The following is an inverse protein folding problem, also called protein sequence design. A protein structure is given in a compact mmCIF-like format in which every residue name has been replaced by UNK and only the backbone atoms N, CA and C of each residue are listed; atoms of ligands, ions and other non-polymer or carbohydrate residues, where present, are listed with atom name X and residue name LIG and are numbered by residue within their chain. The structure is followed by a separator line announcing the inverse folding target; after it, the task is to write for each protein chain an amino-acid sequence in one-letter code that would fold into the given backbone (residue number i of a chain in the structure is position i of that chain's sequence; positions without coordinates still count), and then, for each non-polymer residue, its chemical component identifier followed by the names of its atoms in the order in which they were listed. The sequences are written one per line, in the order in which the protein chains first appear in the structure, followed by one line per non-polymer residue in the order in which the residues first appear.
data_IF_754769579664
#
_entry.id   IF_754769579664
#
_cell.length_a   1.000
_cell.length_b   1.000
_cell.length_c   1.000
_cell.angle_alpha   90.00
_cell.angle_beta   90.00
_cell.angle_gamma   90.00
#
_symmetry.space_group_name_H-M   'P 1'
#
loop_
_entity.id
_entity.type
_entity.pdbx_description
1 polymer ?
#
# COMPACT_ATOMS: atom_id res chain seq x y z
N UNK A 1 83.71 -16.54 16.63
CA UNK A 1 82.88 -17.28 16.72
C UNK A 1 81.88 -16.45 16.54
N UNK A 2 81.01 -15.76 16.00
CA UNK A 2 79.67 -16.29 14.46
C UNK A 2 78.54 -16.71 15.03
N UNK A 3 77.70 -15.73 14.67
CA UNK A 3 76.29 -15.80 15.14
C UNK A 3 75.19 -15.58 16.28
N UNK A 4 73.91 -14.79 16.84
CA UNK A 4 73.28 -14.36 15.85
C UNK A 4 71.91 -13.91 17.27
N UNK A 5 71.61 -12.51 17.39
CA UNK A 5 71.29 -11.32 17.00
C UNK A 5 70.24 -11.96 16.09
N UNK A 6 68.70 -12.28 16.90
CA UNK A 6 67.92 -12.48 16.27
C UNK A 6 66.60 -13.15 17.18
N UNK A 7 65.95 -12.98 18.20
CA UNK A 7 65.06 -12.80 19.26
C UNK A 7 64.04 -12.04 19.92
N UNK A 8 64.26 -11.19 19.87
CA UNK A 8 63.71 -10.20 20.87
C UNK A 8 62.99 -8.82 19.81
N UNK A 9 62.24 -9.07 18.76
CA UNK A 9 61.99 -7.79 18.58
C UNK A 9 60.27 -8.00 17.71
N UNK A 10 59.75 -8.79 18.13
CA UNK A 10 58.72 -9.08 17.23
C UNK A 10 57.52 -9.30 18.14
N UNK A 11 57.66 -9.04 19.50
CA UNK A 11 55.77 -9.17 20.65
C UNK A 11 55.76 -7.96 20.72
N UNK A 12 56.23 -6.77 20.34
CA UNK A 12 55.91 -5.06 20.18
C UNK A 12 55.12 -4.47 19.04
N UNK A 13 54.84 -5.54 17.68
CA UNK A 13 54.45 -5.26 17.06
C UNK A 13 53.03 -5.44 16.60
N UNK A 14 52.77 -6.59 17.24
CA UNK A 14 51.20 -7.40 17.05
C UNK A 14 50.01 -6.08 17.60
N UNK A 15 50.27 -5.49 18.89
CA UNK A 15 49.13 -4.90 19.60
C UNK A 15 48.87 -3.18 19.17
N UNK A 16 49.55 -2.75 17.99
CA UNK A 16 49.12 -1.69 17.29
C UNK A 16 47.89 -1.67 16.46
N UNK A 17 47.65 -2.57 15.47
CA UNK A 17 46.46 -3.22 14.77
C UNK A 17 45.20 -3.47 15.04
N UNK A 18 44.80 -3.05 16.16
CA UNK A 18 43.38 -3.10 16.24
C UNK A 18 42.77 -2.42 17.15
N UNK A 19 43.01 -0.82 16.94
CA UNK A 19 42.26 0.57 17.19
C UNK A 19 41.22 1.09 15.70
N UNK A 20 41.42 0.65 14.97
CA UNK A 20 40.69 0.76 13.39
C UNK A 20 39.63 0.00 13.09
N UNK A 21 38.80 -0.65 13.73
CA UNK A 21 37.45 -1.39 13.42
C UNK A 21 36.69 -1.34 14.12
N UNK A 22 35.78 -0.08 14.26
CA UNK A 22 34.78 -0.39 14.80
C UNK A 22 34.17 1.78 14.46
N UNK A 23 33.63 1.90 13.34
CA UNK A 23 33.04 3.43 13.13
C UNK A 23 32.36 2.58 11.30
N UNK A 24 31.61 1.84 11.62
CA UNK A 24 30.91 1.93 10.24
C UNK A 24 29.92 3.29 10.31
N UNK A 25 29.62 4.12 9.07
CA UNK A 25 29.33 5.25 8.68
C UNK A 25 27.74 5.04 9.60
N UNK A 26 27.66 6.33 10.66
CA UNK A 26 26.98 6.51 11.41
C UNK A 26 25.75 6.05 10.33
N UNK A 27 24.56 5.55 10.67
CA UNK A 27 23.91 5.71 9.83
C UNK A 27 23.14 6.65 9.90
N UNK A 28 22.08 7.22 9.00
CA UNK A 28 21.41 8.69 8.76
C UNK A 28 20.63 8.61 10.23
N UNK A 29 20.78 10.04 10.16
CA UNK A 29 20.56 10.62 11.60
C UNK A 29 19.24 10.63 12.08
N UNK A 30 18.55 10.01 12.94
CA UNK A 30 16.67 9.57 13.46
C UNK A 30 16.21 11.33 13.73
N UNK A 31 15.02 11.39 12.86
CA UNK A 31 14.47 12.08 12.12
C UNK A 31 14.34 12.99 10.87
N UNK A 32 15.80 12.54 10.46
CA UNK A 32 15.92 12.91 9.21
C UNK A 32 15.36 12.60 7.89
N UNK A 33 15.20 13.00 6.71
CA UNK A 33 14.36 12.77 5.44
C UNK A 33 15.28 11.39 5.14
N UNK A 34 16.58 11.62 5.17
CA UNK A 34 17.26 10.29 5.01
C UNK A 34 16.82 8.90 5.71
N UNK A 35 16.84 8.76 7.08
CA UNK A 35 16.00 7.81 7.90
C UNK A 35 14.88 7.85 7.55
N UNK A 36 14.24 8.57 7.49
CA UNK A 36 12.73 8.08 7.10
C UNK A 36 12.25 6.99 5.73
N UNK A 37 13.49 7.70 4.87
CA UNK A 37 13.32 6.80 3.82
C UNK A 37 14.20 5.43 3.69
N UNK A 38 15.23 5.35 4.57
CA UNK A 38 15.46 4.19 4.89
C UNK A 38 14.94 3.18 6.04
N UNK A 39 14.27 3.98 6.77
CA UNK A 39 13.51 3.18 7.92
C UNK A 39 12.25 2.71 7.17
N UNK A 40 11.66 3.59 5.56
CA UNK A 40 10.77 2.80 5.02
C UNK A 40 10.98 1.82 4.41
N UNK A 41 12.14 1.64 3.68
CA UNK A 41 12.78 0.44 2.65
C UNK A 41 12.97 -0.88 3.73
N UNK A 42 13.46 -0.61 5.06
CA UNK A 42 13.81 -1.75 6.30
C UNK A 42 12.48 -1.99 6.32
N UNK A 43 11.27 -1.55 6.66
CA UNK A 43 10.08 -2.06 7.04
C UNK A 43 9.38 -2.71 5.89
N UNK A 44 9.54 -2.12 4.64
CA UNK A 44 9.14 -2.59 3.42
C UNK A 44 9.85 -4.05 3.20
N UNK A 45 10.89 -4.34 3.50
CA UNK A 45 11.68 -5.24 3.20
C UNK A 45 11.31 -6.28 4.38
N UNK A 46 10.56 -6.30 5.27
CA UNK A 46 10.44 -7.01 6.61
C UNK A 46 9.16 -7.27 6.53
N UNK A 47 8.06 -6.88 5.39
CA UNK A 47 6.82 -6.54 5.18
C UNK A 47 6.18 -6.28 6.34
N UNK A 48 6.33 -5.09 7.09
CA UNK A 48 5.90 -4.14 7.58
C UNK A 48 5.35 -3.06 7.10
N UNK A 49 4.09 -3.15 6.45
CA UNK A 49 3.63 -2.12 5.27
C UNK A 49 3.27 -1.08 6.03
N UNK A 50 2.78 -0.73 7.27
CA UNK A 50 1.48 -0.25 8.49
C UNK A 50 3.23 0.98 8.64
N UNK A 51 4.41 0.26 8.95
CA UNK A 51 5.35 1.43 9.13
C UNK A 51 5.88 2.27 8.42
N UNK A 52 5.67 0.98 7.18
CA UNK A 52 6.40 1.68 5.90
C UNK A 52 5.73 2.95 5.55
N UNK A 53 4.39 2.93 5.36
CA UNK A 53 3.48 4.18 5.50
C UNK A 53 4.18 4.91 6.26
N UNK A 54 3.97 5.09 7.69
CA UNK A 54 4.23 5.90 8.44
C UNK A 54 5.51 6.63 8.53
N UNK A 55 6.31 6.28 8.11
CA UNK A 55 7.54 6.74 7.64
C UNK A 55 7.88 7.67 6.52
N UNK A 56 7.23 6.82 5.45
CA UNK A 56 6.71 7.62 3.94
C UNK A 56 5.70 9.08 4.40
N UNK A 57 5.14 8.81 5.38
CA UNK A 57 4.14 10.06 5.68
C UNK A 57 4.87 11.44 6.24
N UNK A 58 6.40 11.28 6.82
CA UNK A 58 6.94 12.03 7.27
C UNK A 58 7.80 12.57 5.93
N UNK A 59 7.84 12.24 5.29
CA UNK A 59 8.48 12.30 4.33
C UNK A 59 8.03 13.48 3.06
N UNK A 60 6.40 13.16 2.81
CA UNK A 60 5.47 13.73 2.30
C UNK A 60 5.04 15.10 2.83
N UNK A 61 5.26 15.27 3.98
CA UNK A 61 4.84 16.49 4.59
C UNK A 61 5.80 18.16 4.23
N UNK A 62 6.91 17.69 3.38
CA UNK A 62 7.66 18.74 3.37
C UNK A 62 8.24 18.71 1.90
N UNK A 63 9.05 19.56 1.35
CA UNK A 63 9.71 19.37 0.26
C UNK A 63 11.13 18.61 0.48
N UNK A 64 11.71 17.38 -0.06
CA UNK A 64 13.14 16.88 0.37
C UNK A 64 13.23 15.80 -0.84
N UNK A 65 14.67 15.40 -1.68
CA UNK A 65 14.89 14.32 -2.42
C UNK A 65 13.88 13.27 -2.27
N UNK A 66 13.25 12.92 -1.67
CA UNK A 66 12.08 11.66 -1.38
C UNK A 66 11.06 12.01 -1.59
N UNK A 67 10.50 13.44 -1.59
CA UNK A 67 9.03 13.77 -1.87
C UNK A 67 8.03 12.78 -2.54
N UNK A 68 8.70 13.27 -4.10
CA UNK A 68 7.94 12.68 -4.94
C UNK A 68 7.75 10.63 -5.35
N UNK A 69 8.97 10.46 -4.76
CA UNK A 69 8.96 9.23 -4.89
C UNK A 69 8.43 8.33 -3.91
N UNK A 70 8.17 9.32 -2.47
CA UNK A 70 7.60 8.76 -1.22
C UNK A 70 6.46 8.36 -1.48
N UNK A 71 5.97 9.89 -2.24
CA UNK A 71 4.02 10.26 -2.57
C UNK A 71 3.71 9.24 -3.35
N UNK A 72 4.10 8.64 -4.65
CA UNK A 72 4.17 7.65 -5.42
C UNK A 72 3.59 6.25 -4.70
N UNK A 73 4.63 5.68 -3.77
CA UNK A 73 4.47 4.40 -3.60
C UNK A 73 3.24 4.74 -1.56
N UNK A 74 3.21 6.04 -1.42
CA UNK A 74 2.05 6.04 -0.61
C UNK A 74 0.61 5.72 -0.92
N UNK A 75 0.94 6.54 -2.14
CA UNK A 75 -0.52 6.06 -2.66
C UNK A 75 -0.84 4.25 -3.10
N UNK A 76 -0.30 3.74 -3.80
CA UNK A 76 -0.09 2.18 -3.51
C UNK A 76 -0.51 1.73 -2.24
N UNK A 77 0.46 1.95 -1.23
CA UNK A 77 -0.22 1.73 0.46
C UNK A 77 -1.01 1.78 0.74
N UNK A 78 -1.50 2.81 0.83
CA UNK A 78 -2.47 3.30 1.08
C UNK A 78 -3.88 2.55 0.40
N UNK A 79 -4.16 2.13 -0.82
CA UNK A 79 -4.93 2.05 -1.64
C UNK A 79 -4.66 0.56 -0.98
N UNK A 80 -3.85 -0.05 -1.18
CA UNK A 80 -3.60 -1.57 -0.72
C UNK A 80 -3.84 -2.33 0.63
N UNK A 81 -3.49 -1.45 1.34
CA UNK A 81 -4.42 -1.68 3.01
C UNK A 81 -5.60 -1.36 3.13
N UNK A 82 -6.00 -0.11 2.71
CA UNK A 82 -7.98 -0.20 2.80
C UNK A 82 -8.44 -1.25 1.81
N UNK A 83 -7.98 -1.86 0.65
CA UNK A 83 -8.30 -2.57 0.04
C UNK A 83 -8.16 -4.41 0.91
N UNK A 84 -7.01 -4.52 1.52
CA UNK A 84 -6.99 -5.87 2.38
C UNK A 84 -8.17 -5.67 3.68
N UNK A 85 -8.13 -4.29 3.71
CA UNK A 85 -8.67 -4.39 5.17
C UNK A 85 -10.43 -4.58 4.92
N UNK A 86 -11.11 -4.13 3.48
CA UNK A 86 -12.00 -4.29 2.72
C UNK A 86 -12.22 -6.33 2.52
N UNK A 87 -11.53 -6.17 1.80
CA UNK A 87 -11.22 -7.79 1.71
C UNK A 87 -11.48 -8.89 3.49
N UNK A 88 -11.46 -8.51 4.64
CA UNK A 88 -11.56 -8.64 5.57
C UNK A 88 -12.61 -8.98 6.59
N UNK A 89 -12.88 -7.43 5.91
CA UNK A 89 -14.81 -7.23 6.10
C UNK A 89 -15.72 -7.49 5.35
N UNK A 90 -15.29 -8.12 4.55
CA UNK A 90 -16.23 -8.56 3.18
C UNK A 90 -16.30 -10.25 3.53
N UNK A 91 -15.70 -10.65 4.29
CA UNK A 91 -15.39 -11.97 4.43
C UNK A 91 -16.14 -11.98 5.85
N UNK A 92 -16.21 -11.15 6.90
CA UNK A 92 -17.09 -11.30 8.00
C UNK A 92 -18.17 -11.03 8.03
N UNK A 93 -19.10 -10.25 6.65
CA UNK A 93 -19.86 -9.60 6.03
C UNK A 93 -20.65 -11.26 5.75
N UNK A 94 -20.07 -11.77 4.92
CA UNK A 94 -20.52 -13.45 4.54
C UNK A 94 -20.60 -14.02 5.56
N UNK A 95 -19.42 -14.48 6.35
CA UNK A 95 -19.37 -15.30 7.85
C UNK A 95 -20.88 -15.12 8.96
N UNK A 96 -20.98 -13.97 8.63
CA UNK A 96 -22.51 -13.19 9.64
C UNK A 96 -22.99 -13.94 9.08
N UNK A 97 -23.80 -14.11 7.33
CA UNK A 97 -24.82 -14.50 6.95
C UNK A 97 -25.08 -16.22 7.80
N UNK A 98 -23.98 -16.58 6.83
CA UNK A 98 -24.21 -18.49 7.48
C UNK A 98 -23.98 -18.84 8.57
N UNK A 99 -23.38 -17.92 9.80
CA UNK A 99 -22.89 -18.64 11.27
C UNK A 99 -24.32 -18.79 11.93
N UNK A 100 -24.75 -19.11 12.67
CA UNK A 100 -26.13 -19.23 13.29
C UNK A 100 -25.66 -19.79 14.73
N UNK A 101 -24.27 -19.44 15.06
CA UNK A 101 -23.93 -19.50 16.60
C UNK A 101 -23.68 -18.65 16.98
N UNK A 102 -22.79 -17.59 16.63
CA UNK A 102 -22.45 -16.33 16.72
C UNK A 102 -22.21 -15.06 15.81
N UNK A 103 -23.60 -14.69 15.22
CA UNK A 103 -23.53 -13.94 14.29
C UNK A 103 -23.21 -12.39 14.54
N UNK A 104 -23.18 -11.87 15.91
CA UNK A 104 -23.26 -10.65 16.58
C UNK A 104 -21.87 -10.53 16.64
N UNK A 105 -20.87 -11.65 16.91
CA UNK A 105 -19.34 -11.84 16.60
C UNK A 105 -18.74 -11.10 15.41
N UNK A 106 -19.11 -11.84 14.44
CA UNK A 106 -18.58 -11.40 13.03
C UNK A 106 -19.26 -9.75 12.72
N UNK A 107 -20.42 -9.92 12.93
CA UNK A 107 -21.23 -8.03 12.85
C UNK A 107 -19.94 -6.87 13.34
N UNK A 108 -19.66 -7.22 14.37
CA UNK A 108 -18.75 -6.80 15.18
C UNK A 108 -17.74 -6.55 14.93
N UNK A 109 -16.49 -7.35 14.04
CA UNK A 109 -14.77 -7.61 13.46
C UNK A 109 -15.45 -6.84 11.75
N UNK A 110 -16.94 -7.24 11.27
CA UNK A 110 -17.05 -6.70 10.08
C UNK A 110 -17.00 -5.51 10.20
N UNK A 111 -17.77 -4.57 10.97
CA UNK A 111 -17.54 -3.24 11.67
C UNK A 111 -16.47 -2.34 11.70
N UNK A 112 -15.57 -3.52 12.69
CA UNK A 112 -14.00 -2.87 13.15
C UNK A 112 -13.10 -2.89 12.09
N UNK A 113 -13.00 -3.61 10.74
CA UNK A 113 -12.16 -4.09 9.77
C UNK A 113 -12.94 -2.64 8.61
N UNK A 114 -14.39 -2.73 8.84
CA UNK A 114 -14.74 -1.01 8.07
C UNK A 114 -14.26 -0.13 8.23
N UNK A 115 -14.35 0.43 9.85
CA UNK A 115 -13.44 0.93 10.15
C UNK A 115 -12.33 1.70 9.86
N UNK A 116 -11.40 0.37 9.30
CA UNK A 116 -9.86 0.00 9.35
C UNK A 116 -10.04 0.68 7.69
N UNK A 117 -10.63 0.04 6.87
CA UNK A 117 -10.68 0.38 5.59
C UNK A 117 -11.09 1.39 5.36
N UNK A 118 -12.17 2.64 6.00
CA UNK A 118 -12.08 3.61 5.57
C UNK A 118 -11.34 4.99 6.29
N UNK A 119 -10.06 4.40 7.37
CA UNK A 119 -8.97 5.45 7.67
C UNK A 119 -8.28 4.99 6.36
N UNK A 120 -7.85 4.11 6.28
CA UNK A 120 -7.11 3.59 4.92
C UNK A 120 -7.25 4.18 3.69
N UNK A 121 -8.70 4.31 3.23
CA UNK A 121 -9.20 5.32 2.10
C UNK A 121 -9.74 6.61 1.97
N UNK A 122 -9.57 7.02 3.14
CA UNK A 122 -9.70 8.60 3.26
C UNK A 122 -7.72 9.07 2.87
N UNK A 123 -6.65 8.35 3.96
CA UNK A 123 -5.71 8.27 3.57
C UNK A 123 -5.17 8.38 2.09
N UNK A 124 -5.97 7.68 1.42
CA UNK A 124 -5.28 7.36 -0.06
C UNK A 124 -6.29 7.89 -0.72
N UNK A 125 -7.26 8.62 -0.76
CA UNK A 125 -7.64 10.35 -1.22
C UNK A 125 -6.66 11.28 -0.90
N UNK A 126 -6.79 11.41 -0.14
CA UNK A 126 -6.09 12.55 1.04
C UNK A 126 -4.25 12.54 -0.19
N UNK A 127 -3.94 11.34 0.48
CA UNK A 127 -2.33 11.52 -0.54
C UNK A 127 -2.73 11.56 -1.82
N UNK A 128 -3.52 11.02 -2.99
CA UNK A 128 -3.56 10.93 -4.33
C UNK A 128 -3.79 12.66 -4.26
N UNK A 129 -5.13 13.27 -3.76
CA UNK A 129 -4.87 14.87 -3.84
C UNK A 129 -3.68 15.43 -3.81
N UNK A 130 -2.37 15.33 -3.07
CA UNK A 130 -1.47 15.61 -2.52
C UNK A 130 -0.38 15.39 -3.74
N UNK A 131 -1.03 14.31 -4.34
CA UNK A 131 0.23 13.85 -5.31
C UNK A 131 -0.13 14.54 -6.56
N UNK A 132 -1.33 14.76 -6.96
CA UNK A 132 -1.74 15.73 -8.04
C UNK A 132 -1.19 17.31 -7.75
N UNK A 133 -1.16 17.64 -6.84
CA UNK A 133 -0.75 18.63 -6.19
C UNK A 133 0.63 19.12 -6.20
N UNK A 134 1.72 18.04 -6.04
CA UNK A 134 3.07 18.03 -6.81
C UNK A 134 3.04 18.27 -7.98
N UNK A 135 2.44 18.17 -8.83
CA UNK A 135 2.14 18.06 -10.43
C UNK A 135 3.60 17.15 -11.33
N UNK A 136 4.04 16.03 -10.64
CA UNK A 136 5.19 15.46 -10.63
C UNK A 136 4.83 15.26 -12.81
N UNK A 137 6.09 15.67 -13.42
CA UNK A 137 6.03 15.59 -14.87
C UNK A 137 7.05 14.02 -15.01
N UNK A 138 6.30 13.75 -16.11
CA UNK A 138 7.15 12.72 -16.75
C UNK A 138 6.69 11.29 -16.24
N UNK A 139 7.79 10.82 -15.93
CA UNK A 139 8.07 8.68 -15.64
C UNK A 139 7.44 8.96 -14.24
N UNK A 140 6.30 8.15 -13.57
CA UNK A 140 6.30 7.82 -11.84
C UNK A 140 7.36 6.78 -11.30
N UNK A 141 8.71 7.45 -10.68
CA UNK A 141 9.30 6.32 -10.34
C UNK A 141 8.80 5.45 -9.13
N UNK A 142 7.78 4.41 -9.14
CA UNK A 142 7.78 3.78 -7.80
C UNK A 142 9.15 2.89 -7.03
N UNK A 143 9.56 3.40 -6.17
CA UNK A 143 10.40 3.10 -5.35
C UNK A 143 10.39 1.80 -4.83
N UNK A 144 11.82 1.30 -4.63
CA UNK A 144 11.60 -0.57 -3.59
C UNK A 144 11.66 -1.25 -4.77
N UNK A 145 11.82 -2.75 -3.86
CA UNK A 145 11.51 -3.71 -5.03
C UNK A 145 9.86 -3.77 -5.45
N UNK A 146 9.80 -5.07 -5.67
CA UNK A 146 8.45 -5.67 -6.08
C UNK A 146 8.01 -6.25 -4.76
N UNK A 147 6.68 -5.70 -4.61
CA UNK A 147 5.84 -6.32 -3.19
C UNK A 147 5.92 -7.83 -2.72
N UNK A 148 6.20 -8.28 -1.56
CA UNK A 148 5.60 -9.38 -1.16
C UNK A 148 4.06 -9.77 -1.28
N UNK A 149 3.67 -10.89 -1.23
CA UNK A 149 2.86 -11.39 -1.32
C UNK A 149 2.26 -12.42 -2.14
N UNK A 150 0.89 -12.93 -2.36
CA UNK A 150 0.11 -14.17 -3.22
C UNK A 150 -1.07 -13.45 -4.18
N UNK A 151 -1.20 -13.32 -5.26
CA UNK A 151 -2.49 -12.70 -5.88
C UNK A 151 -3.49 -14.16 -5.43
N UNK A 152 -3.28 -15.01 -5.09
CA UNK A 152 -4.41 -15.85 -4.67
C UNK A 152 -5.40 -15.47 -3.66
N UNK A 153 -6.60 -16.29 -3.74
CA UNK A 153 -7.81 -15.90 -2.31
C UNK A 153 -6.85 -16.24 -1.09
N UNK A 154 -6.95 -15.28 0.18
CA UNK A 154 -6.47 -15.52 1.15
C UNK A 154 -7.38 -17.21 2.20
N UNK A 155 -6.88 -18.39 1.98
CA UNK A 155 -7.47 -19.29 2.34
C UNK A 155 -8.59 -19.35 3.38
N UNK A 156 -7.91 -19.01 4.59
CA UNK A 156 -8.76 -17.93 5.64
C UNK A 156 -9.50 -17.32 5.84
N UNK A 157 -9.34 -16.16 4.66
CA UNK A 157 -10.79 -15.21 4.85
C UNK A 157 -12.36 -16.14 4.23
N UNK A 158 -11.86 -17.40 3.23
CA UNK A 158 -12.38 -18.13 2.51
C UNK A 158 -13.30 -18.50 3.69
N UNK A 159 -12.64 -19.40 4.59
CA UNK A 159 -12.93 -20.49 5.74
C UNK A 159 -13.83 -19.06 6.92
N UNK A 160 -13.51 -18.05 6.80
CA UNK A 160 -14.32 -16.85 8.08
C UNK A 160 -15.78 -16.61 6.62
N UNK A 161 -15.36 -16.54 5.30
CA UNK A 161 -16.74 -16.08 5.05
C UNK A 161 -17.26 -17.47 5.17
N UNK A 162 -17.44 -19.03 4.97
CA UNK A 162 -18.17 -19.63 5.27
C UNK A 162 -18.44 -19.56 7.16
N UNK A 163 -18.50 -18.96 7.35
CA UNK A 163 -18.80 -18.89 8.79
C UNK A 163 -17.92 -19.33 9.99
N UNK A 164 -16.67 -19.78 9.59
CA UNK A 164 -15.78 -20.17 11.01
C UNK A 164 -15.13 -18.71 11.03
N UNK A 165 -15.37 -18.59 12.41
CA UNK A 165 -14.60 -17.42 13.40
C UNK A 165 -12.95 -18.48 13.65
N UNK A 166 -11.96 -17.50 13.38
CA UNK A 166 -10.82 -17.52 13.44
C UNK A 166 -9.92 -17.12 15.22
N UNK A 167 -9.37 -18.18 15.30
CA UNK A 167 -8.54 -17.19 16.32
C UNK A 167 -7.98 -16.33 16.19
N UNK A 168 -7.41 -15.50 17.11
CA UNK A 168 -6.76 -14.46 17.14
C UNK A 168 -5.05 -13.93 16.51
N UNK A 169 -4.34 -15.24 16.76
CA UNK A 169 -3.16 -15.32 16.05
C UNK A 169 -3.36 -15.78 14.37
N UNK A 170 -4.29 -16.86 14.03
CA UNK A 170 -4.59 -16.92 12.64
C UNK A 170 -5.29 -15.97 12.15
N UNK A 171 -6.04 -15.27 12.80
CA UNK A 171 -6.91 -13.98 12.54
C UNK A 171 -6.01 -13.05 11.50
N UNK A 172 -4.73 -12.71 12.63
CA UNK A 172 -3.96 -11.36 12.16
C UNK A 172 -3.00 -11.90 11.26
N UNK A 173 -2.71 -13.03 11.32
CA UNK A 173 -1.91 -13.92 9.76
C UNK A 173 -2.68 -13.53 8.50
N UNK A 174 -4.19 -13.63 8.42
CA UNK A 174 -5.07 -13.61 7.60
C UNK A 174 -5.09 -11.95 6.54
N UNK A 175 -5.33 -11.34 8.01
CA UNK A 175 -5.36 -9.69 8.00
C UNK A 175 -3.83 -9.70 6.92
N UNK A 176 -2.93 -9.89 7.66
CA UNK A 176 -1.66 -9.50 6.68
C UNK A 176 -1.50 -10.12 5.13
N UNK A 177 -2.01 -11.48 5.64
CA UNK A 177 -2.02 -11.98 4.12
C UNK A 177 -2.77 -11.22 2.67
N UNK A 178 -3.87 -10.96 2.95
CA UNK A 178 -5.20 -9.69 2.91
C UNK A 178 -4.69 -8.51 2.11
N UNK A 179 -4.11 -7.89 2.90
CA UNK A 179 -3.28 -6.55 2.93
C UNK A 179 -1.66 -6.71 2.05
N UNK A 180 -0.74 -7.68 2.58
CA UNK A 180 -0.09 -8.25 1.57
C UNK A 180 -0.49 -8.75 -0.34
N UNK A 181 -1.22 -9.10 -0.35
CA UNK A 181 -2.08 -9.75 -1.59
C UNK A 181 -2.75 -8.13 -2.35
N UNK A 182 -3.23 -7.27 -1.45
CA UNK A 182 -4.01 -6.25 -2.05
C UNK A 182 -3.19 -4.80 -2.84
N UNK A 183 -1.37 -5.31 -1.89
CA UNK A 183 -0.67 -4.40 -2.13
C UNK A 183 -0.34 -4.48 -3.14
N UNK A 184 0.59 -5.96 -3.39
CA UNK A 184 0.79 -6.72 -4.52
C UNK A 184 -0.07 -6.74 -5.74
N UNK A 185 -1.20 -6.64 -5.46
CA UNK A 185 -2.26 -6.32 -6.77
C UNK A 185 -2.24 -4.98 -7.40
N UNK A 186 -2.65 -4.12 -6.19
CA UNK A 186 -2.62 -2.30 -6.64
C UNK A 186 -1.54 -2.26 -7.33
N UNK A 187 0.02 -2.53 -6.92
CA UNK A 187 0.79 -2.36 -7.62
C UNK A 187 1.25 -3.06 -9.07
N UNK A 188 0.84 -4.25 -9.21
CA UNK A 188 0.58 -4.38 -10.63
C UNK A 188 -0.62 -4.09 -11.48
N UNK A 189 -1.46 -3.01 -10.99
CA UNK A 189 -2.63 -2.52 -11.48
C UNK A 189 -1.90 -1.09 -11.82
N UNK A 190 -1.14 -0.43 -10.77
CA UNK A 190 -0.23 0.98 -10.91
C UNK A 190 0.69 1.04 -12.30
N UNK A 191 1.63 -0.43 -12.46
CA UNK A 191 1.95 -0.38 -12.90
C UNK A 191 1.94 -1.03 -14.89
N UNK A 192 0.47 -1.13 -15.25
CA UNK A 192 -0.36 -1.32 -15.99
C UNK A 192 -0.02 -2.84 -16.52
N UNK A 193 0.22 -3.72 -15.34
CA UNK A 193 0.08 -5.08 -15.36
C UNK A 193 -1.15 -5.70 -15.42
N UNK A 194 -2.27 -5.17 -14.95
CA UNK A 194 -3.34 -5.44 -14.73
C UNK A 194 -2.94 -6.18 -13.58
N UNK A 195 -3.78 -7.67 -13.54
CA UNK A 195 -3.82 -9.42 -12.94
C UNK A 195 -2.72 -9.79 -12.49
N UNK A 196 -1.44 -9.75 -14.20
CA UNK A 196 -0.60 -10.06 -14.67
C UNK A 196 0.63 -9.93 -13.59
N UNK A 197 0.87 -10.72 -12.14
CA UNK A 197 1.82 -10.62 -11.43
C UNK A 197 3.29 -10.81 -11.95
N UNK A 198 3.37 -11.98 -12.99
CA UNK A 198 4.85 -12.05 -13.62
C UNK A 198 5.22 -10.77 -14.38
N UNK A 199 4.16 -9.93 -15.17
CA UNK A 199 4.62 -9.25 -16.05
C UNK A 199 5.09 -7.91 -14.95
N UNK A 200 4.01 -7.92 -13.81
CA UNK A 200 4.32 -6.87 -12.99
C UNK A 200 6.02 -6.81 -12.44
N UNK A 201 6.13 -7.78 -11.90
CA UNK A 201 7.47 -8.23 -11.81
C UNK A 201 8.91 -7.97 -12.62
N UNK A 202 8.42 -8.53 -13.71
CA UNK A 202 9.18 -7.74 -14.78
C UNK A 202 9.67 -6.38 -14.86
N UNK A 203 9.08 -5.38 -14.09
CA UNK A 203 9.14 -3.87 -14.81
C UNK A 203 10.02 -3.72 -13.10
N UNK A 204 10.07 -4.06 -12.45
CA UNK A 204 10.91 -3.59 -11.06
C UNK A 204 12.15 -4.27 -11.15
N UNK A 205 12.68 -3.26 -10.82
CA UNK A 205 14.45 -3.62 -10.58
C UNK A 205 14.70 -3.50 -9.17
N UNK A 206 16.16 -3.57 -8.56
CA UNK A 206 16.82 -3.19 -7.27
C UNK A 206 16.67 -1.63 -6.85
N UNK A 207 16.25 -1.00 -7.65
CA UNK A 207 16.15 0.37 -7.45
C UNK A 207 14.23 0.63 -7.72
N UNK A 208 13.10 -0.36 -8.12
CA UNK A 208 12.16 -0.10 -8.36
C UNK A 208 11.42 -0.25 -10.12
N UNK A 209 10.71 0.23 -10.35
CA UNK A 209 9.97 0.53 -11.49
C UNK A 209 9.84 2.00 -11.98
N UNK A 210 9.53 2.13 -13.44
CA UNK A 210 9.16 3.27 -13.72
C UNK A 210 8.08 3.24 -14.63
N UNK A 211 6.88 4.00 -14.49
CA UNK A 211 5.89 3.77 -15.32
C UNK A 211 5.57 5.11 -16.32
N UNK A 212 4.57 5.32 -16.88
CA UNK A 212 4.09 6.33 -17.29
C UNK A 212 3.44 7.29 -16.17
N UNK A 213 2.97 8.41 -16.04
CA UNK A 213 1.93 9.25 -15.24
C UNK A 213 0.65 8.58 -15.89
N UNK A 214 0.31 8.58 -16.84
CA UNK A 214 -0.92 8.16 -17.49
C UNK A 214 -1.52 6.84 -17.23
N UNK A 215 -0.24 5.75 -17.07
CA UNK A 215 -0.80 4.54 -16.27
C UNK A 215 -0.79 4.10 -15.13
N UNK A 216 -0.11 5.32 -14.45
CA UNK A 216 -0.01 5.21 -13.01
C UNK A 216 -1.44 5.68 -12.30
N UNK A 217 -1.99 6.69 -13.30
CA UNK A 217 -3.50 7.42 -12.43
C UNK A 217 -4.43 6.46 -13.11
N UNK A 218 -4.46 5.88 -14.37
CA UNK A 218 -5.16 5.21 -14.43
C UNK A 218 -5.60 3.62 -13.57
N UNK A 219 -4.49 3.43 -13.09
CA UNK A 219 -4.19 2.23 -11.76
C UNK A 219 -5.14 3.03 -10.37
N UNK A 220 -4.83 3.97 -10.53
CA UNK A 220 -5.28 5.22 -9.00
C UNK A 220 -6.71 5.20 -9.07
N UNK A 221 -6.99 5.67 -10.47
CA UNK A 221 -9.13 5.73 -11.18
C UNK A 221 -9.54 4.51 -10.77
N UNK A 222 -8.96 3.12 -11.32
CA UNK A 222 -9.10 1.83 -10.61
C UNK A 222 -9.37 1.24 -8.99
N UNK A 223 -8.90 1.83 -8.50
CA UNK A 223 -8.85 1.55 -7.01
C UNK A 223 -9.65 2.23 -6.49
N UNK A 224 -9.81 4.01 -6.98
CA UNK A 224 -10.28 5.09 -6.35
C UNK A 224 -12.31 4.22 -6.49
N UNK A 225 -12.20 3.77 -7.49
CA UNK A 225 -13.62 3.39 -7.75
C UNK A 225 -13.66 1.74 -7.34
N UNK A 226 -13.24 1.32 -6.73
CA UNK A 226 -13.36 -0.22 -6.16
C UNK A 226 -13.52 0.54 -5.00
N UNK A 227 -12.35 1.28 -4.06
CA UNK A 227 -12.69 1.64 -2.54
C UNK A 227 -14.13 2.44 -2.46
N UNK A 228 -14.46 2.94 -3.48
CA UNK A 228 -15.77 3.92 -3.45
C UNK A 228 -16.88 2.96 -3.10
N UNK A 229 -16.56 2.04 -3.18
CA UNK A 229 -17.79 1.05 -2.66
C UNK A 229 -17.75 0.48 -1.77
N UNK A 230 -16.99 0.74 -0.48
CA UNK A 230 -17.01 0.86 0.95
C UNK A 230 -18.16 1.73 1.33
N UNK A 231 -18.61 2.67 0.71
CA UNK A 231 -19.16 3.75 0.84
C UNK A 231 -20.60 3.90 0.33
N UNK A 232 -21.28 2.52 -0.38
CA UNK A 232 -22.01 2.00 -0.87
C UNK A 232 -23.28 2.26 0.10
N UNK A 233 -24.65 1.92 -0.03
CA UNK A 233 -25.82 1.65 1.12
C UNK A 233 -25.45 0.73 1.89
N UNK A 234 -25.13 -0.81 1.03
CA UNK A 234 -25.04 -1.89 2.29
C UNK A 234 -23.60 -2.13 2.57
N UNK A 235 -23.16 -0.94 2.68
CA UNK A 235 -21.82 -1.05 3.84
C UNK A 235 -21.49 -0.08 4.66
N UNK A 236 -20.96 0.77 4.31
CA UNK A 236 -20.69 2.30 5.39
C UNK A 236 -21.78 3.17 5.51
N UNK A 237 -22.80 3.14 4.19
CA UNK A 237 -24.15 4.06 4.20
C UNK A 237 -23.36 5.46 3.95
N UNK A 238 -22.20 6.11 3.37
CA UNK A 238 -21.70 7.58 3.07
C UNK A 238 -21.96 8.12 1.72
N UNK A 239 -23.24 8.33 1.54
CA UNK A 239 -23.49 8.88 -0.04
C UNK A 239 -22.51 9.75 -0.13
N UNK A 240 -22.37 10.94 0.65
CA UNK A 240 -21.00 12.24 0.39
C UNK A 240 -19.66 11.74 0.45
N UNK A 241 -19.15 10.79 1.16
CA UNK A 241 -17.94 10.03 0.79
C UNK A 241 -17.52 9.22 -0.46
N UNK A 242 -18.92 8.65 -1.10
CA UNK A 242 -18.90 7.74 -2.18
C UNK A 242 -18.89 8.51 -3.36
N UNK A 243 -19.96 10.22 -3.30
CA UNK A 243 -19.83 11.12 -4.36
C UNK A 243 -18.35 11.65 -4.48
N UNK A 244 -17.84 11.74 -3.51
CA UNK A 244 -16.28 12.17 -3.56
C UNK A 244 -15.32 11.55 -4.22
N UNK A 245 -15.23 10.18 -3.37
CA UNK A 245 -14.09 9.37 -4.52
C UNK A 245 -14.73 9.40 -5.70
N UNK A 246 -16.03 9.15 -6.20
CA UNK A 246 -16.56 8.31 -7.02
C UNK A 246 -16.14 9.77 -8.80
N UNK A 247 -16.42 10.99 -7.70
CA UNK A 247 -15.81 12.36 -8.61
C UNK A 247 -14.03 12.39 -9.27
N UNK A 248 -13.50 12.31 -7.73
CA UNK A 248 -12.82 12.55 -7.88
C UNK A 248 -11.92 11.30 -8.97
N UNK A 249 -12.31 10.11 -8.95
CA UNK A 249 -12.16 8.59 -10.01
C UNK A 249 -12.46 9.61 -11.75
N UNK A 250 -13.36 9.89 -11.88
CA UNK A 250 -13.79 10.78 -13.00
C UNK A 250 -12.91 11.56 -13.18
N UNK A 251 -12.48 13.13 -12.38
CA UNK A 251 -11.38 13.39 -12.78
C UNK A 251 -10.46 13.47 -13.32
N UNK A 252 -9.97 12.70 -12.41
CA UNK A 252 -8.85 11.89 -13.14
C UNK A 252 -8.82 11.06 -14.74
N UNK A 253 -10.27 10.26 -14.61
CA UNK A 253 -10.04 9.80 -16.45
C UNK A 253 -10.34 10.86 -17.23
N UNK A 254 -10.47 11.73 -16.82
CA UNK A 254 -10.64 13.24 -17.68
C UNK A 254 -9.29 13.49 -18.20
N UNK A 255 -8.34 13.72 -17.68
CA UNK A 255 -7.34 14.08 -18.09
C UNK A 255 -5.89 13.25 -18.42
N UNK A 256 -6.80 11.54 -18.75
CA UNK A 256 -6.06 10.26 -19.23
C UNK A 256 -6.48 10.50 -20.84
N UNK A 257 -5.60 9.92 -21.54
CA UNK A 257 -5.81 9.77 -22.89
C UNK A 257 -7.13 8.67 -23.03
N UNK A 258 -8.17 8.93 -23.96
CA UNK A 258 -8.94 8.00 -24.40
C UNK A 258 -8.85 6.91 -25.21
N UNK A 259 -9.27 5.77 -24.31
CA UNK A 259 -9.50 4.54 -24.90
C UNK A 259 -10.73 3.54 -24.76
N UNK A 260 -10.83 2.24 -25.06
CA UNK A 260 -12.19 2.04 -24.75
C UNK A 260 -11.74 1.28 -23.22
N UNK A 261 -10.80 1.15 -22.35
CA UNK A 261 -11.02 1.04 -21.12
C UNK A 261 -11.32 2.21 -20.01
N UNK A 262 -10.94 3.53 -20.88
CA UNK A 262 -11.12 4.88 -20.10
C UNK A 262 -12.74 5.15 -20.54
N UNK A 263 -13.29 4.67 -21.42
CA UNK A 263 -15.04 5.19 -21.68
C UNK A 263 -15.59 4.26 -20.85
N UNK A 264 -15.09 2.98 -20.73
CA UNK A 264 -15.89 1.96 -19.88
C UNK A 264 -16.15 2.12 -18.85
N UNK A 265 -15.24 3.12 -17.79
CA UNK A 265 -14.67 2.56 -16.59
C UNK A 265 -15.35 4.61 -16.35
N UNK A 266 -15.99 5.70 -17.13
CA UNK A 266 -16.38 6.79 -17.20
C UNK A 266 -17.83 6.83 -17.05
N UNK A 267 -18.31 5.70 -17.95
CA UNK A 267 -19.21 5.39 -18.20
C UNK A 267 -20.11 4.56 -16.92
N UNK A 268 -19.32 3.69 -16.48
CA UNK A 268 -19.77 3.12 -14.76
C UNK A 268 -20.23 4.05 -13.65
N UNK A 269 -18.86 5.09 -13.79
CA UNK A 269 -18.46 5.89 -12.34
C UNK A 269 -19.76 6.87 -12.78
N UNK A 270 -20.58 7.48 -13.86
CA UNK A 270 -21.14 8.29 -14.12
C UNK A 270 -22.63 7.89 -13.79
N UNK A 271 -22.93 6.47 -14.04
CA UNK A 271 -24.11 6.08 -13.62
C UNK A 271 -23.99 5.39 -12.27
N UNK A 272 -23.12 5.37 -11.30
CA UNK A 272 -22.51 5.30 -9.83
C UNK A 272 -23.35 6.40 -9.25
N UNK A 273 -22.60 7.92 -10.13
CA UNK A 273 -22.52 9.00 -9.82
C UNK A 273 -24.86 9.27 -9.70
N UNK A 274 -24.89 9.44 -10.45
CA UNK A 274 -26.24 9.74 -10.85
C UNK A 274 -26.95 8.87 -9.64
N UNK A 275 -27.19 7.63 -9.56
CA UNK A 275 -27.38 6.81 -8.31
C UNK A 275 -27.04 7.61 -6.78
N UNK A 276 -25.89 7.79 -6.49
CA UNK A 276 -26.15 8.65 -5.41
C UNK A 276 -26.85 9.66 -5.72
N UNK A 277 -26.69 10.73 -5.95
CA UNK A 277 -27.43 11.87 -6.49
C UNK A 277 -28.50 12.21 -6.17
N UNK A 278 -29.38 10.68 -6.64
CA UNK A 278 -30.58 10.49 -6.65
C UNK A 278 -31.19 9.78 -5.05
N UNK A 279 -30.22 9.56 -4.46
CA UNK A 279 -30.19 8.68 -3.07
C UNK A 279 -29.88 10.22 -2.05
N UNK A 280 -29.47 11.04 -2.44
CA UNK A 280 -28.97 12.15 -1.58
C UNK A 280 -30.14 13.34 -1.92
N UNK A 281 -30.75 13.03 -2.91
CA UNK A 281 -31.96 14.03 -3.30
C UNK A 281 -33.35 13.80 -2.83
N UNK A 282 -33.38 12.57 -2.32
CA UNK A 282 -34.64 12.08 -1.64
C UNK A 282 -34.30 11.36 -0.07
N UNK A 283 -33.10 11.96 0.35
CA UNK A 283 -32.94 11.41 1.80
C UNK A 283 -32.72 13.28 2.62
#
# INVERSE_FOLDING_TARGET
MRFNNTLWLCTAGILWLIAMTGCGPSGPRTGTPDWYWQAAHDTFTTGDYVKCDEHLEKLITGDNPYTSRAIAWRVILTAGMAGGYKDVADAFEAGARVNKTAPAQFRKLMNDYRALANRRAISFAETVLKFEQLKVDGDIQIPFGFPKGNPLPVPDLKRVGEGLLLAEAPLAAAERAAIERRILLTTCEVVGAGEDVARAQKLFTNEGARVSRQTFMLGVAKRMKDLAELYSPYKLDQPERHKLMVEKALAILKGLPESDETKKMTKELEGTLKDIEKRLKGA
#
